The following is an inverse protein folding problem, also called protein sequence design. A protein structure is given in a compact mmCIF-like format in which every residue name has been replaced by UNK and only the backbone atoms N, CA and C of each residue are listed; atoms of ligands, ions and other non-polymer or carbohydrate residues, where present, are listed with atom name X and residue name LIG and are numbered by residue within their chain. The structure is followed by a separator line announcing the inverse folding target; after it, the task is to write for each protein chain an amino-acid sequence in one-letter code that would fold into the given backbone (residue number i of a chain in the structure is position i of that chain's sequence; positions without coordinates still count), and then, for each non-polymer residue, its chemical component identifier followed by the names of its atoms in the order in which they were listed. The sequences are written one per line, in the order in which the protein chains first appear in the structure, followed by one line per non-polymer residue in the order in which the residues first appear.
data_IF_262173622866
#
_entry.id   IF_262173622866
#
_cell.length_a   1.000
_cell.length_b   1.000
_cell.length_c   1.000
_cell.angle_alpha   90.00
_cell.angle_beta   90.00
_cell.angle_gamma   90.00
#
_symmetry.space_group_name_H-M   'P 1'
#
loop_
_entity.id
_entity.type
_entity.pdbx_description
1 polymer ?
#
# COMPACT_ATOMS: atom_id res chain seq x y z
N UNK A 1 -2.31 -8.41 5.65
CA UNK A 1 -1.65 -7.23 6.87
C UNK A 1 -3.04 -7.07 7.33
N UNK A 2 -3.42 -6.46 8.43
CA UNK A 2 -4.45 -5.97 9.08
C UNK A 2 -4.35 -4.33 8.96
N UNK A 3 -5.43 -3.40 8.80
CA UNK A 3 -5.12 -2.15 8.66
C UNK A 3 -4.54 -1.72 10.28
N UNK A 4 -4.82 -2.43 11.06
CA UNK A 4 -4.28 -1.33 12.21
C UNK A 4 -2.94 -2.03 12.36
N UNK A 5 -2.05 -3.19 11.34
CA UNK A 5 -0.94 -3.49 11.27
C UNK A 5 -0.47 -2.43 10.00
N UNK A 6 -1.00 -2.05 9.21
CA UNK A 6 -0.97 -1.00 8.41
C UNK A 6 -0.55 0.06 8.70
N UNK A 7 -1.78 0.63 9.86
CA UNK A 7 -1.27 2.01 10.41
C UNK A 7 0.04 2.03 11.23
N UNK A 8 0.15 0.55 11.77
CA UNK A 8 1.68 0.74 12.51
C UNK A 8 2.71 0.94 11.73
N UNK A 9 3.15 0.20 10.63
CA UNK A 9 3.91 0.04 9.52
C UNK A 9 4.01 1.59 9.19
N UNK A 10 3.18 2.05 8.52
CA UNK A 10 2.75 3.27 7.78
C UNK A 10 2.81 4.51 8.57
N UNK A 11 3.02 4.22 9.85
CA UNK A 11 3.59 5.23 11.46
C UNK A 11 1.71 6.03 11.29
N UNK A 12 0.93 5.93 11.07
CA UNK A 12 -0.26 6.28 11.02
C UNK A 12 -1.25 6.10 11.85
N UNK A 13 -2.25 6.75 11.86
CA UNK A 13 -3.33 6.57 13.02
C UNK A 13 -4.33 5.84 12.42
N UNK A 14 -4.78 4.48 12.81
CA UNK A 14 -5.85 3.86 12.59
C UNK A 14 -6.83 4.25 12.23
N UNK A 15 -7.71 4.97 12.66
CA UNK A 15 -8.80 6.10 12.65
C UNK A 15 -8.81 6.82 11.69
N UNK A 16 -7.41 7.69 10.75
CA UNK A 16 -7.31 8.10 9.96
C UNK A 16 -6.97 7.43 8.76
N UNK A 17 -6.11 6.03 8.71
CA UNK A 17 -6.68 5.33 7.76
C UNK A 17 -7.68 4.65 7.25
N UNK A 18 -8.39 4.57 8.31
CA UNK A 18 -9.95 4.25 8.08
C UNK A 18 -10.62 4.67 7.39
N UNK A 19 -10.62 6.49 7.48
CA UNK A 19 -10.97 7.39 6.69
C UNK A 19 -10.86 7.71 6.03
N UNK A 20 -9.43 7.56 5.40
CA UNK A 20 -8.38 7.32 3.99
C UNK A 20 -9.38 6.17 3.25
N UNK A 21 -9.31 5.06 3.51
CA UNK A 21 -9.58 3.80 3.40
C UNK A 21 -11.33 3.92 2.82
N UNK A 22 -11.96 4.64 3.64
CA UNK A 22 -13.12 4.64 3.32
C UNK A 22 -13.97 6.07 1.88
N UNK A 23 -12.62 7.05 1.44
CA UNK A 23 -12.53 7.85 0.97
C UNK A 23 -13.46 9.10 1.43
N UNK A 24 -13.59 9.16 2.53
CA UNK A 24 -14.16 10.20 3.75
C UNK A 24 -12.89 11.01 3.86
N UNK A 25 -12.00 10.74 3.70
CA UNK A 25 -10.66 11.75 3.38
C UNK A 25 -9.49 11.94 2.58
N UNK A 26 -8.93 12.93 2.09
CA UNK A 26 -8.26 13.04 0.62
C UNK A 26 -6.32 13.08 1.72
N UNK A 27 -6.09 12.13 1.89
CA UNK A 27 -4.14 12.03 2.46
C UNK A 27 -3.70 12.77 1.88
N UNK A 28 -2.85 13.44 2.59
CA UNK A 28 -1.64 13.67 1.76
C UNK A 28 -0.56 12.62 1.02
N UNK A 29 0.10 13.76 0.16
CA UNK A 29 1.33 12.80 -0.33
C UNK A 29 2.19 12.11 0.61
N UNK A 30 3.08 12.81 1.66
CA UNK A 30 3.54 12.43 2.63
C UNK A 30 2.80 11.32 3.15
N UNK A 31 1.69 11.35 3.30
CA UNK A 31 0.41 10.00 3.84
C UNK A 31 0.82 8.72 2.86
N UNK A 32 0.34 9.31 2.25
CA UNK A 32 0.61 7.73 0.55
C UNK A 32 1.77 7.63 0.37
N UNK A 33 2.79 8.03 0.66
CA UNK A 33 4.52 7.39 0.76
C UNK A 33 4.50 6.53 2.07
N UNK A 34 3.97 6.72 3.38
CA UNK A 34 3.84 6.04 4.31
C UNK A 34 3.38 5.11 4.07
N UNK A 35 2.02 5.04 3.63
CA UNK A 35 1.31 3.58 3.03
C UNK A 35 1.69 3.12 1.95
N UNK A 36 2.15 3.53 1.55
CA UNK A 36 2.95 3.01 0.31
C UNK A 36 4.56 2.22 1.07
N UNK A 37 5.10 2.48 1.71
CA UNK A 37 5.84 1.88 2.77
C UNK A 37 5.47 0.69 3.58
N UNK A 38 4.32 1.09 4.15
CA UNK A 38 4.18 -0.18 5.00
C UNK A 38 3.51 -1.23 4.00
N UNK A 39 2.49 -1.12 2.95
CA UNK A 39 2.28 -2.13 2.09
C UNK A 39 3.63 -2.82 1.04
N UNK A 40 5.13 -2.18 1.06
CA UNK A 40 6.20 -2.01 0.04
C UNK A 40 5.53 -2.26 -0.56
N UNK A 41 5.06 -1.26 -1.59
CA UNK A 41 4.88 -1.02 -3.06
C UNK A 41 5.45 0.34 -3.54
N UNK A 42 5.17 0.75 -4.35
CA UNK A 42 5.79 2.26 -4.91
C UNK A 42 4.69 3.18 -4.77
N UNK A 43 5.37 4.10 -4.30
CA UNK A 43 4.58 5.22 -3.67
C UNK A 43 4.01 6.20 -4.68
N UNK A 44 4.55 6.01 -6.33
CA UNK A 44 4.00 6.44 -7.50
C UNK A 44 2.43 5.89 -7.67
N UNK A 45 2.67 4.94 -7.29
CA UNK A 45 0.90 4.42 -7.91
C UNK A 45 0.09 4.92 -7.26
N UNK A 46 0.29 4.83 -5.72
CA UNK A 46 -0.69 5.52 -4.75
C UNK A 46 -0.53 7.00 -5.43
N UNK A 47 0.21 7.74 -5.22
CA UNK A 47 0.41 9.09 -6.00
C UNK A 47 -0.36 9.52 -7.26
N UNK A 48 -0.29 8.37 -8.39
CA UNK A 48 -1.02 8.39 -9.35
C UNK A 48 -2.91 8.23 -9.45
N UNK A 49 -2.60 7.21 -8.17
CA UNK A 49 -4.32 7.05 -8.03
C UNK A 49 -5.02 7.89 -7.32
N UNK A 50 -4.34 8.95 -6.78
CA UNK A 50 -4.71 10.14 -5.89
C UNK A 50 -4.80 11.39 -6.49
N UNK A 51 -3.95 11.00 -7.86
CA UNK A 51 -4.26 12.29 -8.86
C UNK A 51 -2.88 13.48 -8.45
N UNK A 52 -1.86 13.30 -7.65
CA UNK A 52 -1.17 13.47 -6.92
C UNK A 52 0.07 14.14 -8.09
N UNK A 53 0.01 12.36 -9.17
CA UNK A 53 0.89 12.06 -10.27
C UNK A 53 0.06 11.93 -11.87
N UNK A 54 0.75 12.68 -13.23
CA UNK A 54 -0.23 12.66 -14.50
C UNK A 54 0.60 11.25 -14.64
N UNK A 55 -0.07 9.80 -15.25
CA UNK A 55 0.20 8.24 -15.59
C UNK A 55 0.97 9.28 -17.37
N UNK A 56 2.78 9.15 -17.24
CA UNK A 56 2.89 9.52 -18.37
C UNK A 56 3.20 7.75 -19.02
N UNK A 57 2.39 8.07 -20.43
CA UNK A 57 2.70 6.45 -21.46
C UNK A 57 3.94 6.53 -21.70
N UNK A 58 5.43 7.13 -21.56
CA UNK A 58 6.62 6.97 -21.96
C UNK A 58 7.07 8.01 -20.53
N UNK A 59 7.76 6.96 -20.36
CA UNK A 59 9.03 6.98 -18.78
C UNK A 59 10.05 8.00 -19.77
N UNK A 60 10.76 8.44 -18.55
CA UNK A 60 12.24 9.30 -19.01
C UNK A 60 13.19 8.46 -18.80
N UNK A 61 12.99 7.37 -18.72
CA UNK A 61 14.07 5.92 -18.69
C UNK A 61 13.90 5.59 -20.86
N UNK A 62 12.85 5.87 -21.33
CA UNK A 62 12.40 4.93 -22.90
C UNK A 62 13.08 6.56 -23.72
N UNK A 63 12.95 7.46 -23.46
CA UNK A 63 13.48 8.37 -24.24
C UNK A 63 15.14 8.51 -23.99
N UNK A 64 15.30 8.48 -22.79
CA UNK A 64 16.63 8.24 -22.90
C UNK A 64 17.64 7.15 -23.43
N UNK A 65 16.94 6.05 -23.42
CA UNK A 65 17.43 4.69 -24.32
C UNK A 65 17.35 5.17 -25.51
N UNK A 66 15.92 6.04 -26.25
CA UNK A 66 16.07 6.23 -27.60
C UNK A 66 16.86 7.53 -27.72
N UNK A 67 17.16 8.74 -26.89
CA UNK A 67 18.27 9.23 -27.45
C UNK A 67 20.01 8.49 -27.18
N UNK A 68 20.37 7.91 -26.67
CA UNK A 68 21.43 7.29 -26.29
C UNK A 68 22.00 6.71 -27.90
N UNK A 69 23.21 7.09 -27.87
CA UNK A 69 24.18 7.22 -29.37
C UNK A 69 25.34 6.13 -29.31
N UNK A 70 25.30 5.44 -27.76
CA UNK A 70 26.53 4.77 -27.51
C UNK A 70 26.40 3.04 -28.01
N UNK A 71 24.68 2.97 -27.94
CA UNK A 71 24.40 1.49 -28.04
C UNK A 71 23.22 1.06 -29.59
N UNK A 72 23.66 0.48 -29.98
CA UNK A 72 22.79 0.14 -31.47
C UNK A 72 21.22 -0.51 -31.19
N UNK A 73 20.46 0.27 -32.36
CA UNK A 73 19.31 0.23 -32.45
C UNK A 73 18.57 -1.15 -31.83
N UNK A 74 19.07 -2.70 -32.41
CA UNK A 74 18.98 -3.33 -31.56
C UNK A 74 18.96 -3.57 -30.37
N UNK A 75 19.97 -3.01 -29.47
CA UNK A 75 20.27 -3.04 -28.41
C UNK A 75 19.41 -2.05 -27.51
N UNK A 76 18.88 -1.23 -27.92
CA UNK A 76 17.62 -0.35 -27.67
C UNK A 76 16.69 -1.14 -27.61
N UNK A 77 16.15 -1.69 -28.78
CA UNK A 77 15.07 -2.61 -28.76
C UNK A 77 14.87 -4.09 -27.40
N UNK A 78 16.18 -4.35 -27.58
CA UNK A 78 16.15 -5.61 -26.58
C UNK A 78 16.08 -5.06 -24.74
N UNK A 79 16.64 -3.73 -24.39
CA UNK A 79 16.77 -3.20 -23.04
C UNK A 79 15.67 -2.74 -22.61
N UNK A 80 14.64 -1.86 -24.08
CA UNK A 80 12.89 -1.60 -23.78
C UNK A 80 12.08 -2.99 -23.59
N UNK A 81 12.44 -4.08 -24.19
CA UNK A 81 11.71 -5.49 -24.24
C UNK A 81 11.55 -6.30 -22.78
N UNK A 82 13.18 -5.80 -22.34
CA UNK A 82 13.08 -6.18 -20.77
C UNK A 82 13.01 -5.72 -19.80
N UNK A 83 12.97 -3.99 -20.02
CA UNK A 83 12.08 -3.22 -19.51
C UNK A 83 10.88 -3.22 -19.04
N UNK A 84 9.89 -3.24 -20.25
CA UNK A 84 8.62 -3.29 -20.26
C UNK A 84 8.44 -4.87 -19.68
N UNK A 85 8.83 -5.92 -19.92
CA UNK A 85 8.81 -6.55 -19.15
C UNK A 85 8.19 -7.02 -17.70
N UNK A 86 9.58 -6.47 -17.38
CA UNK A 86 9.66 -5.70 -15.80
C UNK A 86 8.39 -5.54 -15.01
N UNK A 87 7.88 -4.22 -16.02
CA UNK A 87 6.72 -3.25 -15.72
C UNK A 87 5.24 -4.20 -15.60
N UNK A 88 5.24 -5.20 -16.69
CA UNK A 88 4.26 -6.28 -16.85
C UNK A 88 4.04 -7.24 -15.74
N UNK A 89 5.02 -7.75 -15.39
CA UNK A 89 5.54 -8.23 -14.64
C UNK A 89 4.89 -8.06 -13.15
N UNK A 90 5.65 -7.08 -12.74
CA UNK A 90 5.30 -6.16 -11.60
C UNK A 90 3.70 -5.57 -11.69
N UNK A 91 3.40 -5.22 -12.49
CA UNK A 91 1.57 -4.96 -12.24
C UNK A 91 1.31 -6.17 -12.40
N UNK A 92 1.39 -7.23 -13.14
CA UNK A 92 0.86 -8.99 -13.05
C UNK A 92 0.94 -9.16 -12.16
N UNK A 93 2.40 -9.02 -10.65
CA UNK A 93 1.92 -9.36 -9.57
C UNK A 93 1.29 -8.57 -8.43
N UNK A 94 1.29 -7.23 -8.90
CA UNK A 94 -0.15 -6.45 -7.68
C UNK A 94 -0.87 -7.17 -8.56
N UNK A 95 -1.84 -7.17 -9.72
CA UNK A 95 -2.68 -8.12 -9.74
C UNK A 95 -3.10 -9.41 -8.81
N UNK A 96 -2.15 -10.29 -9.17
CA UNK A 96 -2.32 -11.57 -8.63
C UNK A 96 -2.27 -10.76 -6.74
N UNK A 97 -1.72 -10.27 -6.41
CA UNK A 97 -1.94 -10.14 -5.05
C UNK A 97 -3.06 -9.67 -4.71
N UNK A 98 -3.53 -8.54 -5.45
CA UNK A 98 -5.03 -7.98 -5.37
C UNK A 98 -6.11 -9.29 -5.15
N UNK A 99 -5.89 -10.06 -6.49
CA UNK A 99 -7.42 -11.34 -6.76
C UNK A 99 -6.85 -12.18 -5.77
N UNK A 100 -5.69 -12.53 -5.12
CA UNK A 100 -5.49 -13.53 -3.78
C UNK A 100 -5.96 -13.11 -2.52
N UNK A 101 -6.05 -11.62 -2.50
CA UNK A 101 -6.23 -11.39 -1.11
C UNK A 101 -8.04 -11.23 -1.02
N UNK A 102 -8.66 -10.91 -2.42
CA UNK A 102 -10.00 -11.23 -2.61
C UNK A 102 -10.85 -12.57 -2.25
N UNK A 103 -9.92 -13.43 -2.66
CA UNK A 103 -10.51 -15.19 -2.38
C UNK A 103 -10.70 -15.77 -0.90
N UNK A 104 -9.56 -15.00 -0.28
CA UNK A 104 -9.01 -15.31 1.18
C UNK A 104 -10.19 -15.03 2.16
N UNK A 105 -10.78 -13.85 1.75
CA UNK A 105 -12.23 -12.63 2.39
C UNK A 105 -13.56 -13.77 2.00
N UNK A 106 -13.28 -14.52 1.68
CA UNK A 106 -14.70 -15.61 1.31
C UNK A 106 -14.72 -16.87 1.90
N UNK A 107 -13.69 -17.41 2.47
CA UNK A 107 -13.24 -18.73 3.37
C UNK A 107 -13.52 -18.02 4.60
N UNK A 108 -13.00 -16.92 5.35
CA UNK A 108 -13.07 -16.59 6.49
C UNK A 108 -14.35 -16.54 7.30
N UNK A 109 -15.83 -15.73 6.47
CA UNK A 109 -16.88 -16.14 7.08
C UNK A 109 -17.60 -17.37 7.26
N UNK A 110 -17.09 -18.29 6.60
CA UNK A 110 -17.62 -19.78 7.12
C UNK A 110 -17.45 -19.92 7.99
N UNK A 111 -16.09 -19.51 9.63
CA UNK A 111 -15.50 -20.40 10.18
C UNK A 111 -15.95 -19.54 11.53
N UNK A 112 -15.95 -17.71 11.90
CA UNK A 112 -15.49 -17.32 13.20
C UNK A 112 -16.88 -17.26 14.13
N UNK A 113 -17.83 -18.41 14.15
CA UNK A 113 -18.70 -18.23 15.48
C UNK A 113 -18.37 -19.07 16.70
N UNK A 114 -17.45 -17.91 17.55
CA UNK A 114 -18.17 -18.20 19.31
C UNK A 114 -16.94 -18.68 19.65
N UNK A 115 -16.46 -17.69 20.83
CA UNK A 115 -16.27 -18.25 22.58
C UNK A 115 -15.88 -16.94 23.00
N UNK A 116 -15.78 -16.80 25.26
CA UNK A 116 -16.41 -15.62 25.42
C UNK A 116 -14.86 -14.93 26.40
N UNK A 117 -15.78 -14.15 27.42
CA UNK A 117 -14.92 -12.91 28.53
C UNK A 117 -15.14 -12.80 29.82
N UNK A 118 -13.50 -11.93 30.15
CA UNK A 118 -13.66 -11.69 31.91
C UNK A 118 -13.50 -10.62 32.59
N UNK A 119 -14.08 -10.52 34.06
CA UNK A 119 -14.11 -10.05 35.08
C UNK A 119 -12.62 -8.29 35.32
N UNK A 120 -13.64 -7.14 36.67
CA UNK A 120 -12.55 -6.38 36.76
C UNK A 120 -11.72 -6.12 38.16
N UNK A 121 -11.19 -5.11 39.02
CA UNK A 121 -10.47 -4.74 39.96
C UNK A 121 -11.16 -4.19 40.83
N UNK A 122 -10.34 -3.69 41.99
CA UNK A 122 -10.61 -3.30 43.32
C UNK A 122 -9.55 -2.01 43.68
N UNK A 123 -10.03 -0.78 44.67
CA UNK A 123 -8.91 0.49 45.12
C UNK A 123 -9.48 0.23 46.07
N UNK A 124 -8.25 0.54 47.55
CA UNK A 124 -8.13 1.36 48.67
C UNK A 124 -7.86 2.62 48.75
N UNK A 125 -8.84 3.17 49.73
CA UNK A 125 -8.51 5.17 49.83
C UNK A 125 -8.00 5.16 51.36
N UNK A 126 -6.70 5.89 51.56
CA UNK A 126 -6.96 6.38 52.84
C UNK A 126 -6.71 7.71 52.68
N UNK A 127 -6.92 8.74 53.73
CA UNK A 127 -7.15 10.27 54.21
C UNK A 127 -7.71 11.17 55.23
N UNK A 128 -8.36 11.38 56.08
CA UNK A 128 -8.17 12.35 56.65
C UNK A 128 -7.68 12.86 58.38
N UNK A 129 -7.21 13.84 58.59
CA UNK A 129 -7.24 14.52 59.73
C UNK A 129 -7.33 15.74 59.72
N UNK A 130 -8.33 15.69 61.28
CA UNK A 130 -8.58 16.97 61.76
C UNK A 130 -9.05 16.38 63.17
#
# INVERSE_FOLDING_TARGET
MSMRQLAQLAGVSNPYLSQIERGLRKPSAEVLGQIAKGLRVSSEVLYVQAGYLEQRPHGPLRDALLADTAITERQKQVLLEIYESFCRENESAEAAESRTSELRTEEHQRSDSQTPEPEPPTVEQEKADD
#
